data_IF_243952425899
#
_entry.id   IF_243952425899
#
_cell.length_a   1.000
_cell.length_b   1.000
_cell.length_c   1.000
_cell.angle_alpha   90.00
_cell.angle_beta   90.00
_cell.angle_gamma   90.00
#
_symmetry.space_group_name_H-M   'P 1'
#
loop_
_entity.id
_entity.type
_entity.pdbx_description
1 polymer ?
#
# COMPACT_ATOMS: atom_id res chain seq x y z
N UNK A 1 17.28 8.52 -1.50
CA UNK A 1 17.35 8.19 -2.60
C UNK A 1 17.61 8.87 -4.13
N UNK A 2 16.48 9.25 -4.50
CA UNK A 2 16.25 9.65 -5.53
C UNK A 2 16.87 11.30 -5.62
N UNK A 3 17.10 11.74 -4.26
CA UNK A 3 17.27 13.01 -4.23
C UNK A 3 19.32 13.45 -4.24
N UNK A 4 19.67 12.08 -4.41
CA UNK A 4 20.98 12.20 -4.05
C UNK A 4 21.63 10.95 -4.74
N UNK A 5 20.69 10.49 -6.13
CA UNK A 5 21.20 9.87 -6.84
C UNK A 5 22.17 10.30 -7.93
N UNK A 6 21.83 11.50 -8.38
CA UNK A 6 22.52 12.63 -9.47
C UNK A 6 23.63 12.92 -8.86
N UNK A 7 23.71 13.09 -7.62
CA UNK A 7 24.50 13.37 -7.02
C UNK A 7 25.93 12.30 -7.00
N UNK A 8 26.02 10.95 -6.09
CA UNK A 8 26.74 10.11 -6.12
C UNK A 8 27.00 9.65 -7.43
N UNK A 9 26.59 9.49 -8.64
CA UNK A 9 26.74 9.51 -10.07
C UNK A 9 27.59 10.30 -10.47
N UNK A 10 27.94 11.73 -10.08
CA UNK A 10 28.63 12.71 -10.37
C UNK A 10 29.75 12.28 -9.78
N UNK A 11 29.79 12.11 -8.43
CA UNK A 11 30.89 11.86 -7.69
C UNK A 11 31.82 10.66 -8.36
N UNK A 12 31.07 9.44 -8.87
CA UNK A 12 31.28 8.07 -9.11
C UNK A 12 31.55 7.26 -8.16
N UNK A 13 30.14 7.53 -7.10
CA UNK A 13 29.96 6.81 -6.19
C UNK A 13 28.63 5.41 -6.34
N UNK A 14 29.50 4.57 -5.56
CA UNK A 14 28.40 3.71 -5.83
C UNK A 14 27.41 3.59 -4.38
N UNK A 15 25.87 3.64 -5.08
CA UNK A 15 24.98 3.52 -4.17
C UNK A 15 23.84 2.19 -4.17
N UNK A 16 23.13 1.74 -3.10
CA UNK A 16 22.55 0.74 -2.88
C UNK A 16 21.42 0.92 -2.00
N UNK A 17 19.99 1.05 -1.64
CA UNK A 17 19.27 1.43 -1.19
C UNK A 17 18.60 -0.02 -0.59
N UNK A 18 18.45 -0.87 0.49
CA UNK A 18 17.25 -2.00 1.09
C UNK A 18 15.94 -1.85 0.89
N UNK A 19 15.31 -0.51 0.85
CA UNK A 19 13.92 -0.35 1.57
C UNK A 19 12.83 0.74 -0.11
N UNK A 20 13.83 1.35 -0.46
CA UNK A 20 13.49 2.83 -1.67
C UNK A 20 13.07 1.70 -2.52
N UNK A 21 11.85 1.83 -2.65
CA UNK A 21 11.04 0.39 -3.96
C UNK A 21 11.02 1.62 -5.11
N UNK A 22 10.29 2.44 -5.35
CA UNK A 22 10.27 3.59 -6.73
C UNK A 22 11.19 2.97 -7.62
N UNK A 23 11.08 2.69 -9.00
CA UNK A 23 11.85 2.61 -10.05
C UNK A 23 12.79 3.90 -10.44
N UNK A 24 12.28 5.01 -9.80
CA UNK A 24 13.01 5.94 -9.90
C UNK A 24 13.99 6.26 -9.22
N UNK A 25 14.64 5.33 -8.53
CA UNK A 25 15.55 5.43 -7.75
C UNK A 25 17.01 4.82 -8.15
N UNK A 26 16.47 4.01 -9.16
CA UNK A 26 17.74 3.51 -10.17
C UNK A 26 17.70 3.72 -11.57
N UNK A 27 17.16 5.01 -11.80
CA UNK A 27 17.95 5.71 -13.09
C UNK A 27 18.76 6.10 -13.37
N UNK A 28 19.81 6.01 -12.60
CA UNK A 28 21.48 6.35 -12.29
C UNK A 28 21.61 4.65 -12.24
N UNK A 29 22.78 4.77 -13.39
CA UNK A 29 23.37 2.94 -13.84
C UNK A 29 24.43 2.63 -12.04
N UNK A 30 25.05 3.88 -11.29
CA UNK A 30 25.70 3.33 -9.86
C UNK A 30 24.52 3.02 -8.59
N UNK A 31 23.19 3.13 -9.10
CA UNK A 31 21.99 2.83 -7.80
C UNK A 31 21.74 1.65 -7.87
N UNK A 32 21.38 0.66 -6.74
CA UNK A 32 20.78 -0.75 -7.16
C UNK A 32 19.48 -0.74 -5.97
N UNK A 33 18.81 -1.59 -6.28
CA UNK A 33 17.87 -1.77 -5.44
C UNK A 33 18.24 -2.94 -4.96
N UNK A 34 17.73 -3.12 -2.87
CA UNK A 34 17.93 -4.82 -2.82
C UNK A 34 16.41 -5.52 -2.35
N UNK A 35 15.59 -4.02 -2.65
CA UNK A 35 14.04 -4.57 -2.46
C UNK A 35 13.77 -4.86 -3.71
N UNK A 36 12.15 -5.21 -3.71
CA UNK A 36 11.07 -5.21 -5.12
C UNK A 36 11.03 -3.43 -4.97
N UNK A 37 10.09 -3.71 -6.66
CA UNK A 37 9.49 -2.58 -6.97
C UNK A 37 7.98 -2.21 -6.58
N UNK A 38 8.15 -1.25 -6.36
CA UNK A 38 6.45 -0.21 -6.27
C UNK A 38 5.32 -1.03 -7.23
N UNK A 39 5.89 -1.13 -8.24
CA UNK A 39 5.19 -2.10 -9.63
C UNK A 39 4.67 -3.48 -9.52
N UNK A 40 6.05 -4.13 -8.38
CA UNK A 40 5.85 -6.01 -8.51
C UNK A 40 5.04 -6.12 -7.52
N UNK A 41 4.64 -4.47 -6.06
CA UNK A 41 3.93 -4.85 -4.82
C UNK A 41 2.39 -4.73 -5.50
N UNK A 42 1.98 -3.88 -6.22
CA UNK A 42 1.17 -3.43 -6.95
C UNK A 42 0.16 -5.01 -7.65
N UNK A 43 1.35 -5.47 -8.41
CA UNK A 43 0.85 -6.57 -9.29
C UNK A 43 0.65 -7.90 -8.82
N UNK A 44 1.23 -7.95 -7.51
CA UNK A 44 1.48 -9.11 -6.90
C UNK A 44 0.55 -9.35 -5.82
N UNK A 45 0.24 -8.20 -5.12
CA UNK A 45 -1.10 -7.58 -3.88
C UNK A 45 -2.38 -8.46 -5.42
N UNK A 46 -2.48 -7.45 -7.06
CA UNK A 46 -3.71 -8.29 -7.34
C UNK A 46 -3.52 -9.49 -7.75
N UNK A 47 -2.88 -9.90 -8.03
CA UNK A 47 -3.07 -11.32 -8.58
C UNK A 47 -3.22 -12.14 -7.05
N UNK A 48 -2.51 -12.00 -6.19
CA UNK A 48 -2.77 -12.93 -5.12
C UNK A 48 -4.47 -12.49 -4.62
N UNK A 49 -5.30 -11.42 -4.45
CA UNK A 49 -6.66 -11.39 -4.20
C UNK A 49 -7.12 -11.76 -5.08
N UNK A 50 -7.04 -11.83 -6.53
CA UNK A 50 -7.88 -12.74 -7.67
C UNK A 50 -7.80 -14.52 -7.73
N UNK A 51 -6.63 -14.82 -7.12
CA UNK A 51 -6.12 -16.27 -7.31
C UNK A 51 -6.51 -16.74 -6.02
N UNK A 52 -6.69 -15.63 -4.89
CA UNK A 52 -7.47 -16.57 -3.47
C UNK A 52 -8.51 -16.30 -3.41
N UNK A 53 -9.30 -15.46 -4.41
CA UNK A 53 -10.78 -15.00 -4.58
C UNK A 53 -10.96 -14.82 -3.22
N UNK A 54 -10.07 -13.03 -2.90
CA UNK A 54 -10.44 -12.50 -1.51
C UNK A 54 -11.35 -11.72 -1.64
N UNK A 55 -11.99 -10.93 -3.12
CA UNK A 55 -12.72 -9.97 -3.27
C UNK A 55 -13.55 -9.95 -3.99
N UNK A 56 -14.76 -9.70 -4.21
CA UNK A 56 -15.68 -9.57 -5.67
C UNK A 56 -15.25 -7.75 -5.85
N UNK A 57 -14.83 -7.29 -4.74
CA UNK A 57 -15.40 -5.92 -5.26
C UNK A 57 -14.41 -4.87 -4.47
N UNK A 58 -13.04 -4.02 -4.74
CA UNK A 58 -12.21 -3.94 -4.17
C UNK A 58 -11.66 -2.19 -3.93
N UNK A 59 -11.87 -1.58 -2.91
CA UNK A 59 -11.76 0.20 -2.52
C UNK A 59 -10.10 0.04 -2.50
N UNK A 60 -9.61 1.10 -3.06
CA UNK A 60 -8.04 1.30 -2.98
C UNK A 60 -8.00 2.94 -2.08
N UNK A 61 -7.36 3.43 -0.85
CA UNK A 61 -7.44 4.41 -0.40
C UNK A 61 -5.99 4.44 -0.45
N UNK A 62 -5.59 5.69 -0.90
CA UNK A 62 -3.68 5.80 -1.08
C UNK A 62 -3.83 6.97 -1.24
N UNK A 63 -2.34 7.31 -1.07
CA UNK A 63 -1.54 8.79 -0.74
C UNK A 63 -0.95 9.21 -2.42
N UNK A 64 -1.57 10.09 -2.92
CA UNK A 64 -1.27 10.57 -3.98
C UNK A 64 -0.25 11.56 -4.20
N UNK A 65 -0.12 12.09 -3.19
CA UNK A 65 1.43 12.89 -2.88
C UNK A 65 2.56 12.03 -2.55
N UNK A 66 2.40 10.90 -2.04
CA UNK A 66 3.83 9.97 -2.23
C UNK A 66 3.82 8.95 -3.57
N UNK A 67 5.01 8.66 -4.39
CA UNK A 67 5.46 8.44 -4.88
C UNK A 67 5.51 6.76 -4.69
N UNK A 68 5.37 5.90 -3.35
CA UNK A 68 5.80 4.85 -3.57
C UNK A 68 4.18 4.30 -3.80
N UNK A 69 2.85 5.35 -2.49
CA UNK A 69 1.80 4.94 -2.72
C UNK A 69 1.07 4.92 -4.05
N UNK A 70 0.80 6.34 -5.00
CA UNK A 70 0.32 6.37 -6.37
C UNK A 70 0.94 4.87 -6.85
N UNK A 71 2.61 5.03 -7.05
CA UNK A 71 3.23 3.61 -8.09
C UNK A 71 2.19 2.72 -7.41
N UNK A 72 2.37 2.00 -6.46
CA UNK A 72 1.58 0.83 -6.25
C UNK A 72 0.50 0.44 -6.63
N UNK A 73 -0.51 2.14 -6.00
CA UNK A 73 -2.05 1.95 -6.80
C UNK A 73 -2.17 1.87 -8.49
N UNK A 74 -1.30 2.68 -8.94
CA UNK A 74 -1.34 2.56 -10.85
C UNK A 74 -1.11 1.19 -10.75
N UNK A 75 -0.27 0.50 -10.86
CA UNK A 75 -0.10 -1.20 -10.94
C UNK A 75 -1.07 -1.88 -10.47
N UNK A 76 -1.68 -1.82 -9.26
CA UNK A 76 -3.06 -3.10 -8.64
C UNK A 76 -3.82 -2.82 -9.86
N UNK A 77 -4.46 -1.01 -9.77
CA UNK A 77 -5.57 -1.24 -10.54
C UNK A 77 -5.38 -1.40 -12.23
N UNK A 78 -4.05 -1.29 -12.85
CA UNK A 78 -4.39 -1.92 -13.60
C UNK A 78 -4.03 -3.51 -13.79
N UNK A 79 -3.84 -4.36 -13.36
CA UNK A 79 -3.99 -5.66 -12.91
C UNK A 79 -4.78 -6.31 -12.38
N UNK A 80 -5.41 -5.41 -11.63
CA UNK A 80 -6.92 -6.40 -11.19
C UNK A 80 -7.93 -6.07 -12.32
N UNK A 81 -8.10 -5.51 -13.35
CA UNK A 81 -8.43 -6.14 -14.56
C UNK A 81 -8.43 -7.31 -15.25
N UNK A 82 -7.34 -7.88 -14.57
CA UNK A 82 -6.98 -9.40 -15.03
C UNK A 82 -7.58 -10.35 -14.27
N UNK A 83 -7.88 -9.91 -13.04
CA UNK A 83 -8.10 -10.77 -11.90
C UNK A 83 -9.05 -10.98 -11.43
N UNK A 84 -10.25 -10.88 -12.62
CA UNK A 84 -11.51 -11.35 -11.97
C UNK A 84 -12.31 -10.59 -10.58
N UNK A 85 -11.85 -9.72 -10.29
CA UNK A 85 -12.66 -8.79 -9.53
C UNK A 85 -12.43 -7.04 -9.96
N UNK A 86 -13.28 -6.27 -9.54
CA UNK A 86 -13.70 -5.37 -9.58
C UNK A 86 -13.00 -4.16 -8.57
N UNK A 87 -12.77 -3.30 -9.13
CA UNK A 87 -11.93 -1.83 -8.49
C UNK A 87 -13.28 -0.69 -8.30
N UNK A 88 -14.08 -0.72 -6.90
CA UNK A 88 -15.22 0.31 -7.14
C UNK A 88 -15.36 1.41 -6.95
N UNK A 89 -13.87 1.73 -6.46
CA UNK A 89 -13.53 3.29 -5.88
C UNK A 89 -12.23 3.16 -5.79
N UNK A 90 -11.16 4.15 -6.28
CA UNK A 90 -10.06 4.83 -5.93
C UNK A 90 -10.23 6.19 -5.11
N UNK A 91 -9.56 6.46 -3.96
CA UNK A 91 -9.72 7.13 -2.99
C UNK A 91 -8.67 7.78 -2.81
N UNK A 92 -8.20 9.17 -2.80
CA UNK A 92 -6.96 9.65 -2.98
C UNK A 92 -7.20 10.71 -1.53
N UNK A 93 -5.61 10.44 -0.78
CA UNK A 93 -5.82 11.50 0.18
C UNK A 93 -4.49 12.19 -0.24
N UNK A 94 -3.75 12.82 0.30
CA UNK A 94 -2.58 13.89 0.34
C UNK A 94 -1.65 14.26 1.61
N UNK A 95 -0.73 14.43 1.77
CA UNK A 95 0.16 14.82 3.25
C UNK A 95 -1.07 15.84 4.01
N UNK A 96 -1.22 16.48 3.44
CA UNK A 96 -2.09 17.48 4.01
C UNK A 96 -3.78 16.84 4.72
N UNK A 97 -3.89 15.73 4.31
CA UNK A 97 -5.41 15.24 4.78
C UNK A 97 -5.18 13.40 5.34
N UNK A 98 -4.45 13.29 6.35
CA UNK A 98 -4.02 11.68 7.23
C UNK A 98 -4.43 11.78 8.31
N UNK A 99 -5.65 12.67 8.86
CA UNK A 99 -6.10 12.32 9.97
C UNK A 99 -7.50 11.88 9.60
N UNK A 100 -8.12 12.05 8.77
CA UNK A 100 -9.66 11.96 8.62
C UNK A 100 -9.62 11.35 7.30
N UNK A 101 -10.60 10.15 7.38
CA UNK A 101 -10.56 9.39 5.64
C UNK A 101 -12.34 8.69 6.22
N UNK A 102 -12.91 9.42 6.85
CA UNK A 102 -14.09 9.30 6.72
C UNK A 102 -15.38 9.44 5.19
N UNK A 103 -14.87 10.37 4.83
CA UNK A 103 -15.29 10.34 3.05
C UNK A 103 -14.66 9.46 2.32
N UNK A 104 -13.51 8.97 2.47
CA UNK A 104 -13.07 7.69 1.38
C UNK A 104 -13.59 6.37 2.07
N UNK A 105 -13.63 6.42 3.25
CA UNK A 105 -14.19 4.69 3.40
C UNK A 105 -15.98 4.77 3.23
N UNK A 106 -16.95 6.29 3.32
CA UNK A 106 -17.77 6.15 3.29
C UNK A 106 -18.58 5.79 1.49
N UNK A 107 -17.49 6.36 0.61
CA UNK A 107 -17.94 6.01 -0.64
C UNK A 107 -17.13 4.65 -1.04
N UNK A 108 -16.04 3.79 -0.58
CA UNK A 108 -15.66 2.72 -0.35
C UNK A 108 -17.57 2.17 0.30
N UNK A 109 -17.47 2.00 1.49
CA UNK A 109 -18.68 1.28 1.65
C UNK A 109 -20.14 1.42 0.52
N UNK A 110 -20.46 2.72 0.69
CA UNK A 110 -21.31 2.58 -0.61
C UNK A 110 -21.09 2.37 -1.99
N UNK A 111 -19.84 2.04 -2.38
CA UNK A 111 -19.86 1.51 -3.58
C UNK A 111 -19.77 -0.39 -3.45
N UNK A 112 -20.08 -0.74 -2.24
CA UNK A 112 -20.03 -2.34 -1.72
C UNK A 112 -19.16 -2.72 -1.56
N UNK A 113 -17.17 -2.57 -1.13
CA UNK A 113 -16.42 -2.87 -1.70
C UNK A 113 -15.94 -4.08 0.07
N UNK A 114 -15.80 -5.09 -0.72
CA UNK A 114 -16.05 -6.20 0.15
C UNK A 114 -14.27 -6.31 0.67
N UNK A 115 -13.14 -5.56 0.41
CA UNK A 115 -11.86 -5.59 0.84
C UNK A 115 -11.74 -4.30 0.59
N UNK A 116 -10.84 -3.77 1.39
CA UNK A 116 -9.97 -2.40 0.99
C UNK A 116 -8.69 -2.09 0.95
N UNK A 117 -7.71 -2.12 -0.23
CA UNK A 117 -6.48 -2.53 -0.59
C UNK A 117 -5.77 -1.09 -0.07
N UNK A 118 -4.81 -0.89 0.83
CA UNK A 118 -4.52 -0.19 1.27
C UNK A 118 -2.66 -0.07 1.24
N UNK A 119 -2.28 0.38 0.30
CA UNK A 119 -0.85 0.69 0.29
C UNK A 119 -0.53 2.15 0.58
N UNK A 120 -0.49 2.49 1.58
CA UNK A 120 0.24 2.93 2.21
C UNK A 120 0.81 2.49 3.91
N UNK A 121 0.87 3.64 4.63
CA UNK A 121 2.63 3.64 5.73
C UNK A 121 0.91 3.07 6.73
N UNK A 122 2.10 2.37 7.71
CA UNK A 122 0.84 2.12 9.38
C UNK A 122 0.58 3.09 10.13
N UNK A 123 0.90 4.01 10.34
CA UNK A 123 0.11 4.80 10.95
C UNK A 123 -1.14 5.39 10.38
N UNK A 124 -1.29 5.94 8.71
CA UNK A 124 -2.52 6.14 8.14
C UNK A 124 -3.46 4.98 8.22
N UNK A 125 -2.82 3.66 7.75
CA UNK A 125 -3.67 2.53 8.14
C UNK A 125 -4.63 2.46 9.24
N UNK A 126 -3.68 2.85 10.79
CA UNK A 126 -4.17 2.50 12.02
C UNK A 126 -5.55 2.96 11.78
N UNK A 127 -5.13 4.37 11.66
CA UNK A 127 -6.57 5.78 11.60
C UNK A 127 -7.66 4.94 10.29
N UNK A 128 -7.26 4.53 9.68
CA UNK A 128 -8.44 3.99 8.31
C UNK A 128 -9.35 2.68 9.15
N UNK A 129 -8.27 1.71 10.11
CA UNK A 129 -9.10 0.50 10.59
C UNK A 129 -9.88 0.93 11.94
N UNK A 130 -9.57 2.01 12.35
CA UNK A 130 -10.15 2.19 13.58
C UNK A 130 -11.37 3.27 12.85
N UNK A 131 -11.17 4.09 12.29
CA UNK A 131 -12.54 4.74 11.57
C UNK A 131 -13.50 3.79 11.08
N UNK A 132 -12.95 2.73 10.18
CA UNK A 132 -13.83 1.88 9.63
C UNK A 132 -14.81 1.10 10.54
N UNK A 133 -14.21 0.53 11.56
CA UNK A 133 -14.37 0.07 12.83
C UNK A 133 -15.54 0.84 13.80
N UNK A 134 -15.35 2.40 13.40
CA UNK A 134 -16.61 3.04 14.35
C UNK A 134 -17.60 3.20 13.38
N UNK A 135 -17.10 3.39 11.99
CA UNK A 135 -18.64 3.33 11.43
C UNK A 135 -19.71 2.29 11.22
N UNK A 136 -18.94 0.77 11.70
CA UNK A 136 -19.42 -0.52 11.56
C UNK A 136 -19.08 -0.79 10.24
N UNK A 137 -18.17 -0.74 9.40
CA UNK A 137 -17.78 -0.84 8.24
C UNK A 137 -16.78 -1.80 8.50
N UNK A 138 -16.71 -3.16 7.95
CA UNK A 138 -16.13 -4.40 7.98
C UNK A 138 -15.66 -5.29 6.79
N UNK A 139 -15.05 -4.52 5.90
CA UNK A 139 -14.02 -5.18 5.07
C UNK A 139 -12.93 -5.60 5.36
N UNK A 140 -12.42 -6.38 3.88
CA UNK A 140 -11.07 -7.05 4.47
C UNK A 140 -10.31 -6.22 4.19
N UNK A 141 -9.30 -5.98 4.90
CA UNK A 141 -7.91 -5.09 4.94
C UNK A 141 -6.65 -5.90 4.11
N UNK A 142 -6.25 -5.04 3.03
CA UNK A 142 -5.07 -5.81 2.18
C UNK A 142 -4.09 -4.78 2.14
N UNK A 143 -2.97 -4.65 2.61
CA UNK A 143 -1.86 -3.90 2.71
C UNK A 143 -0.70 -4.52 2.42
N UNK A 144 0.29 -3.17 2.23
CA UNK A 144 1.74 -4.17 1.52
C UNK A 144 2.39 -3.47 2.63
N UNK A 145 3.95 -3.65 2.81
CA UNK A 145 5.42 -3.64 3.39
C UNK A 145 4.86 -2.18 4.26
N UNK A 146 4.79 -1.27 3.65
CA UNK A 146 4.45 -0.08 4.78
C UNK A 146 3.67 0.09 6.02
N UNK A 147 2.49 -0.47 5.75
CA UNK A 147 1.79 -1.37 6.93
C UNK A 147 2.63 -2.00 8.04
N UNK A 148 3.90 -2.73 7.64
CA UNK A 148 4.43 -3.36 8.83
C UNK A 148 4.61 -2.44 9.92
N UNK A 149 4.80 -3.08 11.22
CA UNK A 149 4.34 -1.98 12.56
C UNK A 149 3.47 -1.49 12.98
N UNK A 150 2.58 -1.79 11.97
CA UNK A 150 0.64 -1.09 12.78
C UNK A 150 0.25 -1.52 13.84
N UNK A 151 0.97 -2.56 14.36
CA UNK A 151 1.15 -3.21 15.98
C UNK A 151 1.77 -2.55 16.97
N UNK A 152 2.27 -1.65 16.29
CA UNK A 152 3.35 -0.78 17.18
C UNK A 152 3.23 0.41 17.87
N UNK A 153 1.97 0.94 17.00
CA UNK A 153 1.70 2.06 16.66
C UNK A 153 0.50 2.54 18.47
N UNK A 154 0.77 3.77 19.06
CA UNK A 154 0.93 4.13 20.06
C UNK A 154 -0.86 3.96 20.38
N UNK A 155 -0.85 3.30 21.29
CA UNK A 155 -3.16 3.05 21.64
C UNK A 155 -3.66 2.60 20.72
N UNK A 156 -2.87 1.95 19.64
CA UNK A 156 -3.89 1.38 18.76
C UNK A 156 -4.45 0.00 19.26
N UNK A 157 -5.84 -0.48 19.13
CA UNK A 157 -6.24 -1.27 19.29
C UNK A 157 -5.96 -2.29 18.62
N UNK A 158 -4.36 -3.67 18.91
CA UNK A 158 -4.22 -4.43 18.21
C UNK A 158 -5.60 -5.74 17.42
N UNK A 159 -6.39 -5.46 18.20
CA UNK A 159 -7.63 -6.53 18.00
C UNK A 159 -7.68 -6.27 16.35
N UNK A 160 -8.06 -4.54 15.81
CA UNK A 160 -8.40 -4.39 14.50
C UNK A 160 -7.58 -4.63 13.71
N UNK A 161 -6.29 -4.99 13.90
CA UNK A 161 -5.40 -5.75 12.77
C UNK A 161 -5.58 -7.46 12.77
N UNK A 162 -6.75 -7.87 13.93
CA UNK A 162 -7.17 -9.59 12.91
C UNK A 162 -7.65 -9.49 11.53
N UNK A 163 -6.97 -10.25 10.94
CA UNK A 163 -7.62 -11.01 9.93
C UNK A 163 -6.44 -9.81 8.60
N UNK A 164 -5.84 -8.55 8.61
CA UNK A 164 -5.27 -7.96 7.81
C UNK A 164 -4.20 -8.89 7.68
N UNK A 165 -4.35 -8.58 5.91
CA UNK A 165 -3.29 -9.51 5.19
C UNK A 165 -2.08 -8.01 4.90
N UNK A 166 -0.98 -8.26 4.82
CA UNK A 166 0.35 -7.95 4.49
C UNK A 166 0.89 -8.83 3.11
N UNK A 167 1.48 -7.97 2.44
CA UNK A 167 2.19 -8.08 1.04
C UNK A 167 3.68 -7.54 1.73
N UNK A 168 4.74 -8.76 2.35
CA UNK A 168 5.93 -7.63 3.00
C UNK A 168 7.02 -8.63 2.04
N UNK A 169 8.06 -8.37 1.83
CA UNK A 169 9.30 -8.79 1.66
C UNK A 169 9.72 -10.31 2.42
N UNK A 170 9.98 -10.17 3.38
CA UNK A 170 10.24 -11.03 4.73
C UNK A 170 8.86 -11.08 5.74
N UNK A 171 8.96 -12.40 6.07
CA UNK A 171 7.95 -12.64 7.68
C UNK A 171 8.59 -14.03 8.04
N UNK A 172 9.59 -13.53 9.29
CA UNK A 172 10.21 -14.71 9.74
C UNK A 172 9.73 -15.90 10.15
N UNK A 173 8.10 -16.28 10.03
CA UNK A 173 6.85 -17.26 10.25
C UNK A 173 6.14 -17.56 8.74
N UNK A 174 6.68 -16.91 7.97
CA UNK A 174 5.76 -17.46 6.49
C UNK A 174 6.00 -18.81 6.46
N UNK A 175 5.26 -18.85 5.83
CA UNK A 175 4.79 -20.43 5.09
C UNK A 175 5.14 -20.94 3.98
#
# INVERSE_FOLDING_TARGET
CIAVADKTAEDGMFEITPSASSTDVIENDNVFQACFTDPNLGTASAQYIGENKLATKVAVIYDSSDVYSSGIEATFVKEAANQGFEVVAEEAFTADSKTDFGTQLQKAKDAGADLLFLPIYYQEASIILKQADTMGYKPKFFGVDGMDGILTVENFDTKLAEDVMLLTPFAADAK
#
